data_IF_889093123905
#
_entry.id   IF_889093123905
#
_cell.length_a   1.000
_cell.length_b   1.000
_cell.length_c   1.000
_cell.angle_alpha   90.00
_cell.angle_beta   90.00
_cell.angle_gamma   90.00
#
_symmetry.space_group_name_H-M   'P 1'
#
loop_
_entity.id
_entity.type
_entity.pdbx_description
1 polymer ?
#
# COMPACT_ATOMS: atom_id res chain seq x y z
N UNK A 1 -3.02 -15.29 64.93
CA UNK A 1 -4.37 -14.97 63.66
C UNK A 1 -4.39 -14.05 63.30
N UNK A 2 -3.50 -13.91 62.27
CA UNK A 2 -3.30 -12.44 61.37
C UNK A 2 -4.54 -11.90 59.72
N UNK A 3 -5.17 -11.29 60.51
CA UNK A 3 -6.58 -10.90 59.33
C UNK A 3 -5.81 -10.45 58.20
N UNK A 4 -5.39 -10.77 57.29
CA UNK A 4 -5.53 -9.92 56.11
C UNK A 4 -6.39 -9.32 55.44
N UNK A 5 -6.36 -8.00 55.39
CA UNK A 5 -7.85 -6.92 55.06
C UNK A 5 -7.20 -7.35 53.28
N UNK A 6 -8.30 -7.92 52.70
CA UNK A 6 -8.69 -8.30 51.19
C UNK A 6 -9.38 -6.47 50.82
N UNK A 7 -7.73 -5.82 50.95
CA UNK A 7 -8.55 -4.37 49.60
C UNK A 7 -8.31 -5.02 48.59
N UNK A 8 -9.60 -4.95 47.62
CA UNK A 8 -9.84 -4.86 46.05
C UNK A 8 -9.30 -3.66 45.97
N UNK A 9 -8.85 -3.30 44.53
CA UNK A 9 -8.41 -2.02 44.22
C UNK A 9 -9.67 -1.41 43.24
N UNK A 10 -10.22 -0.30 43.75
CA UNK A 10 -11.41 0.58 43.49
C UNK A 10 -11.47 0.61 41.72
N UNK A 11 -12.03 -0.02 40.88
CA UNK A 11 -12.17 0.60 39.63
C UNK A 11 -12.66 1.60 39.41
N UNK A 12 -12.42 3.20 39.47
CA UNK A 12 -12.69 4.20 39.13
C UNK A 12 -13.30 4.29 37.42
N UNK A 13 -14.14 4.61 37.03
CA UNK A 13 -14.56 4.72 35.78
C UNK A 13 -13.43 5.75 35.55
N UNK A 14 -12.61 6.22 34.38
CA UNK A 14 -11.59 6.60 33.95
C UNK A 14 -12.61 7.45 33.68
N UNK A 15 -12.52 8.82 34.13
CA UNK A 15 -12.98 10.31 33.30
C UNK A 15 -12.07 10.71 32.20
N UNK A 16 -12.63 10.49 30.62
CA UNK A 16 -11.56 10.72 29.64
C UNK A 16 -10.68 11.72 30.02
N UNK A 17 -9.43 12.18 29.85
CA UNK A 17 -8.55 12.80 30.49
C UNK A 17 -8.56 13.75 29.22
N UNK A 18 -8.29 15.37 29.59
CA UNK A 18 -8.21 16.45 28.58
C UNK A 18 -7.30 15.84 27.35
N UNK A 19 -6.31 15.36 27.61
CA UNK A 19 -5.27 14.43 26.84
C UNK A 19 -5.59 13.47 25.87
N UNK A 20 -6.66 12.54 26.08
CA UNK A 20 -7.25 11.56 25.29
C UNK A 20 -8.29 11.91 24.64
N UNK A 21 -9.37 13.14 24.96
CA UNK A 21 -9.86 14.48 24.16
C UNK A 21 -9.48 14.75 23.08
N UNK A 22 -8.25 15.60 23.03
CA UNK A 22 -7.38 16.21 22.29
C UNK A 22 -6.87 15.08 21.11
N UNK A 23 -6.49 14.08 22.03
CA UNK A 23 -6.16 12.85 20.95
C UNK A 23 -6.94 11.93 20.05
N UNK A 24 -7.92 12.15 20.17
CA UNK A 24 -9.01 11.60 19.38
C UNK A 24 -9.70 12.77 18.67
N UNK A 25 -9.00 13.88 19.08
CA UNK A 25 -9.63 15.14 18.22
C UNK A 25 -8.95 15.02 16.98
N UNK A 26 -7.23 15.00 17.10
CA UNK A 26 -6.74 14.89 16.14
C UNK A 26 -6.58 14.15 15.34
N UNK A 27 -6.81 12.56 16.11
CA UNK A 27 -6.77 10.87 15.12
C UNK A 27 -8.51 11.64 14.46
N UNK A 28 -9.54 12.35 14.28
CA UNK A 28 -10.53 12.38 13.92
C UNK A 28 -10.43 13.23 12.49
N UNK A 29 -9.16 14.15 12.69
CA UNK A 29 -8.94 14.83 11.75
C UNK A 29 -7.67 14.39 10.55
N UNK A 30 -7.06 13.62 11.28
CA UNK A 30 -6.36 12.57 10.37
C UNK A 30 -7.06 11.52 10.09
N UNK A 31 -8.00 10.93 10.31
CA UNK A 31 -8.77 9.64 9.59
C UNK A 31 -9.83 10.24 8.53
N UNK A 32 -10.53 11.43 8.73
CA UNK A 32 -11.22 12.44 7.64
C UNK A 32 -10.26 13.11 6.20
N UNK A 33 -8.83 12.70 6.92
CA UNK A 33 -7.90 13.19 5.47
C UNK A 33 -7.93 14.74 5.38
N UNK A 34 -8.53 15.63 6.23
CA UNK A 34 -7.85 17.14 6.70
C UNK A 34 -6.75 17.24 6.72
N UNK A 35 -5.70 16.32 7.91
CA UNK A 35 -4.89 16.28 8.28
C UNK A 35 -4.09 14.97 7.25
N UNK A 36 -2.97 15.32 6.65
CA UNK A 36 -2.85 14.45 5.87
C UNK A 36 -1.32 14.15 5.90
N UNK A 37 -0.83 12.38 5.31
CA UNK A 37 0.69 11.88 5.72
C UNK A 37 1.47 13.22 5.27
N UNK A 38 2.26 13.65 6.19
CA UNK A 38 3.41 14.68 6.07
C UNK A 38 2.89 15.92 6.37
N UNK A 39 1.82 16.11 6.44
CA UNK A 39 1.03 17.85 7.38
C UNK A 39 1.81 18.12 8.26
N UNK A 40 2.60 19.02 8.37
CA UNK A 40 3.11 19.50 9.78
C UNK A 40 2.48 20.16 10.60
N UNK A 41 2.38 19.88 11.72
CA UNK A 41 1.46 20.88 12.95
C UNK A 41 1.71 22.07 13.23
N UNK A 42 0.71 22.77 13.79
CA UNK A 42 1.36 23.93 14.08
C UNK A 42 2.24 24.05 15.64
N UNK A 43 3.16 24.61 15.50
CA UNK A 43 4.00 24.53 16.94
C UNK A 43 2.76 24.60 17.86
N UNK A 44 3.57 24.05 19.22
CA UNK A 44 2.57 23.48 20.40
C UNK A 44 2.53 24.94 21.43
N UNK A 45 2.55 25.66 21.23
CA UNK A 45 2.62 27.36 21.64
C UNK A 45 1.32 27.42 20.65
N UNK A 46 1.34 27.48 19.70
CA UNK A 46 0.17 28.41 18.67
C UNK A 46 -1.11 27.25 18.79
N UNK A 47 -0.77 25.65 18.65
CA UNK A 47 -1.81 24.69 18.47
C UNK A 47 -2.26 24.39 20.39
N UNK A 48 -2.10 24.95 21.37
CA UNK A 48 -2.48 25.21 22.31
C UNK A 48 -3.21 26.26 22.33
N UNK A 49 -3.22 26.94 21.72
CA UNK A 49 -3.93 28.56 22.20
C UNK A 49 -5.31 28.23 20.62
N UNK A 50 -4.90 27.66 19.65
CA UNK A 50 -5.95 27.08 18.90
C UNK A 50 -7.46 25.93 19.60
N UNK A 51 -6.55 25.48 20.45
CA UNK A 51 -7.38 23.77 20.92
C UNK A 51 -8.25 24.84 22.33
N UNK A 52 -7.76 25.97 22.38
CA UNK A 52 -7.79 26.39 24.55
C UNK A 52 -7.48 25.33 25.17
N UNK A 53 -6.52 24.88 25.06
CA UNK A 53 -6.06 23.70 26.16
C UNK A 53 -4.69 24.26 26.84
N UNK A 54 -4.21 23.73 28.10
CA UNK A 54 -2.94 23.75 28.35
C UNK A 54 -2.00 23.53 27.78
N UNK A 55 -0.62 24.01 27.52
CA UNK A 55 0.30 22.68 26.90
C UNK A 55 0.80 21.69 27.42
N UNK A 56 0.53 21.46 28.49
CA UNK A 56 1.09 20.21 29.32
C UNK A 56 0.51 18.85 28.27
N UNK A 57 -0.66 19.22 28.89
CA UNK A 57 -2.11 18.59 28.50
C UNK A 57 -2.32 18.29 26.83
N UNK A 58 -1.84 19.34 25.58
CA UNK A 58 -1.66 18.97 24.23
C UNK A 58 -0.26 17.87 24.24
N UNK A 59 0.83 18.20 24.87
CA UNK A 59 1.68 17.31 24.88
C UNK A 59 1.89 15.71 25.43
N UNK A 60 0.68 16.19 26.37
CA UNK A 60 0.62 14.58 26.89
C UNK A 60 -0.09 13.62 25.73
N UNK A 61 -1.37 14.23 24.99
CA UNK A 61 -1.89 14.17 23.90
C UNK A 61 -1.02 14.15 22.41
N UNK A 62 0.35 15.03 22.66
CA UNK A 62 0.81 14.60 21.25
C UNK A 62 1.28 13.11 21.42
N UNK A 63 2.32 12.43 22.56
CA UNK A 63 3.15 11.80 22.97
C UNK A 63 2.09 10.32 22.84
N UNK A 64 0.96 10.46 23.41
CA UNK A 64 0.13 9.54 22.72
C UNK A 64 0.15 9.22 21.69
N UNK A 65 -0.23 10.19 20.56
CA UNK A 65 -0.28 9.92 19.28
C UNK A 65 0.92 9.92 18.48
N UNK A 66 1.99 9.83 19.23
CA UNK A 66 3.35 9.03 18.21
C UNK A 66 3.71 8.14 18.78
N UNK A 67 2.98 7.48 20.03
CA UNK A 67 3.22 6.74 21.00
C UNK A 67 2.40 5.19 19.77
N UNK A 68 1.15 5.53 19.41
CA UNK A 68 0.46 5.47 18.11
C UNK A 68 0.77 4.89 16.84
N UNK A 69 2.06 5.93 16.70
CA UNK A 69 2.36 5.90 15.38
C UNK A 69 2.09 6.84 14.66
N UNK A 70 0.82 7.71 14.80
CA UNK A 70 0.22 8.60 14.03
C UNK A 70 0.89 9.88 14.00
N UNK A 71 1.39 10.17 14.55
CA UNK A 71 2.54 11.59 14.28
C UNK A 71 4.14 11.34 14.56
N UNK A 72 5.18 12.32 14.09
CA UNK A 72 6.08 11.57 14.61
C UNK A 72 6.90 13.40 14.57
N UNK A 73 7.55 13.02 15.62
CA UNK A 73 8.55 14.38 16.55
C UNK A 73 9.76 14.12 15.20
N UNK A 74 10.26 16.06 14.74
CA UNK A 74 10.59 16.61 13.90
C UNK A 74 11.98 16.97 14.38
N UNK A 75 13.44 16.12 14.03
CA UNK A 75 14.75 17.60 13.83
C UNK A 75 14.81 18.65 14.06
N UNK A 76 14.58 19.48 15.47
CA UNK A 76 14.37 20.67 14.82
C UNK A 76 12.50 21.34 15.63
N UNK A 77 11.93 20.74 16.23
CA UNK A 77 10.82 20.59 16.89
C UNK A 77 9.29 20.84 16.26
N UNK A 78 8.78 20.38 17.30
CA UNK A 78 7.11 19.91 16.61
C UNK A 78 6.90 18.68 16.14
N UNK A 79 5.78 18.21 15.40
CA UNK A 79 5.38 17.16 15.06
C UNK A 79 4.75 17.11 13.36
N UNK A 80 4.52 16.08 12.28
CA UNK A 80 4.29 15.73 11.57
C UNK A 80 3.38 15.00 11.52
N UNK A 81 2.46 14.54 10.69
CA UNK A 81 1.44 13.78 10.62
C UNK A 81 2.14 12.59 9.96
N UNK A 82 2.13 11.04 10.45
CA UNK A 82 2.93 10.06 9.99
C UNK A 82 1.80 9.33 8.40
N UNK A 83 3.23 8.99 7.63
CA UNK A 83 2.18 7.97 7.07
C UNK A 83 2.73 7.07 7.18
N UNK A 84 0.61 6.56 8.07
CA UNK A 84 0.69 5.32 8.57
C UNK A 84 0.54 4.05 7.45
N UNK A 85 0.73 5.07 6.31
CA UNK A 85 0.71 3.85 5.50
C UNK A 85 2.30 3.32 4.74
N UNK A 86 3.31 4.35 5.17
CA UNK A 86 4.35 4.06 5.30
C UNK A 86 5.30 2.53 5.68
N UNK A 87 5.81 1.66 4.46
CA UNK A 87 6.56 0.46 4.57
C UNK A 87 7.03 0.67 6.06
N UNK A 88 6.72 -0.99 6.86
CA UNK A 88 7.75 -0.92 7.89
C UNK A 88 8.72 -1.33 7.24
N UNK A 89 9.99 -1.16 7.54
CA UNK A 89 11.57 -1.83 6.84
C UNK A 89 11.56 -3.08 6.91
N UNK A 90 11.09 -3.28 8.49
CA UNK A 90 11.31 -4.84 8.72
C UNK A 90 10.16 -5.62 9.30
N UNK A 91 9.32 -5.82 7.99
CA UNK A 91 8.09 -6.91 7.72
C UNK A 91 8.92 -8.43 7.49
N UNK A 92 8.97 -9.42 8.78
CA UNK A 92 9.13 -10.59 8.65
C UNK A 92 8.89 -11.63 6.80
N UNK A 93 7.46 -10.92 6.53
CA UNK A 93 6.93 -10.99 5.67
C UNK A 93 7.74 -11.30 4.11
N UNK A 94 8.81 -9.67 4.10
CA UNK A 94 9.85 -9.60 3.45
C UNK A 94 10.79 -10.83 3.13
N UNK A 95 11.22 -11.18 4.35
CA UNK A 95 11.92 -12.04 4.83
C UNK A 95 11.92 -13.64 3.75
N UNK A 96 10.23 -13.36 4.50
CA UNK A 96 9.44 -15.10 3.71
C UNK A 96 9.73 -14.75 2.01
N UNK A 97 9.05 -14.18 1.48
CA UNK A 97 9.19 -13.64 0.05
C UNK A 97 9.99 -13.67 -1.00
N UNK A 98 11.36 -13.74 -0.07
CA UNK A 98 12.84 -13.17 -0.65
C UNK A 98 12.80 -15.10 -0.68
N UNK A 99 12.68 -16.23 0.15
CA UNK A 99 13.02 -17.59 -0.12
C UNK A 99 12.11 -18.32 -0.03
N UNK A 100 10.74 -17.82 -0.16
CA UNK A 100 9.66 -18.99 -0.44
C UNK A 100 8.85 -18.17 -1.69
N UNK A 101 9.27 -18.93 -2.84
CA UNK A 101 8.67 -18.53 -4.11
C UNK A 101 7.03 -18.70 -3.98
N UNK A 102 6.56 -19.28 -3.16
CA UNK A 102 5.04 -19.61 -3.32
C UNK A 102 4.27 -18.61 -2.49
N UNK A 103 5.13 -17.92 -1.51
CA UNK A 103 4.32 -16.74 -0.54
C UNK A 103 4.40 -15.82 -1.55
N UNK A 104 4.34 -15.70 -2.60
CA UNK A 104 4.09 -14.88 -4.02
C UNK A 104 3.15 -15.08 -4.56
N UNK A 105 2.89 -15.90 -4.40
CA UNK A 105 1.12 -16.55 -5.44
C UNK A 105 0.32 -16.00 -3.72
N UNK A 106 0.54 -16.34 -2.54
CA UNK A 106 -0.40 -16.42 -1.66
C UNK A 106 -0.29 -14.31 -1.57
N UNK A 107 0.51 -13.60 -1.88
CA UNK A 107 0.07 -11.80 -1.94
C UNK A 107 -0.23 -11.68 -3.40
N UNK A 108 -0.29 -12.31 -4.25
CA UNK A 108 -0.78 -11.62 -5.58
C UNK A 108 -2.72 -12.33 -5.74
N UNK A 109 -2.73 -13.58 -4.74
CA UNK A 109 -4.29 -13.50 -4.74
C UNK A 109 -4.67 -12.89 -3.73
N UNK A 110 -4.35 -12.32 -2.37
CA UNK A 110 -4.65 -11.04 -1.20
C UNK A 110 -4.43 -10.09 -2.33
N UNK A 111 -3.68 -9.62 -3.03
CA UNK A 111 -3.75 -8.29 -3.92
C UNK A 111 -4.76 -8.22 -4.86
N UNK A 112 -5.54 -9.54 -5.30
CA UNK A 112 -6.59 -9.32 -6.27
C UNK A 112 -7.82 -9.70 -5.55
N UNK A 113 -8.08 -9.88 -4.41
CA UNK A 113 -9.07 -10.15 -3.57
C UNK A 113 -9.19 -8.85 -2.93
N UNK A 114 -8.37 -7.87 -2.44
CA UNK A 114 -8.87 -6.12 -2.17
C UNK A 114 -8.72 -5.06 -3.45
N UNK A 115 -7.70 -5.50 -4.18
CA UNK A 115 -8.16 -4.26 -5.57
C UNK A 115 -9.58 -4.41 -6.10
N UNK A 116 -10.18 -5.85 -6.22
CA UNK A 116 -11.25 -6.11 -6.85
C UNK A 116 -12.43 -4.97 -5.80
N UNK A 117 -12.17 -5.59 -4.41
CA UNK A 117 -13.21 -4.71 -3.83
C UNK A 117 -12.66 -2.80 -3.91
N UNK A 118 -11.72 -2.79 -3.79
CA UNK A 118 -11.21 -1.25 -3.84
C UNK A 118 -11.61 -1.17 -5.03
N UNK A 119 -11.86 -1.29 -6.71
CA UNK A 119 -12.78 -0.88 -7.76
C UNK A 119 -14.01 -0.68 -7.61
N UNK A 120 -14.84 -1.69 -6.86
CA UNK A 120 -15.72 -1.29 -6.32
C UNK A 120 -16.61 -0.48 -5.97
N UNK A 121 -15.70 -0.60 -4.63
CA UNK A 121 -15.91 1.07 -3.60
C UNK A 121 -15.75 2.39 -4.21
N UNK A 122 -14.34 2.45 -5.36
CA UNK A 122 -14.26 3.44 -5.94
C UNK A 122 -15.16 3.68 -7.18
N UNK A 123 -15.81 3.37 -7.54
CA UNK A 123 -17.13 3.24 -8.09
C UNK A 123 -18.57 3.81 -7.46
N UNK A 124 -18.51 3.52 -6.13
CA UNK A 124 -19.59 3.73 -5.53
C UNK A 124 -19.43 5.40 -5.06
N UNK A 125 -17.74 5.95 -4.66
CA UNK A 125 -17.57 6.42 -3.85
C UNK A 125 -16.95 8.02 -4.41
N UNK A 126 -16.05 7.39 -5.78
CA UNK A 126 -15.40 8.44 -6.50
C UNK A 126 -15.66 9.62 -6.12
N UNK A 127 -14.91 10.86 -6.33
CA UNK A 127 -15.53 12.13 -6.49
C UNK A 127 -15.26 12.40 -7.54
N UNK A 128 -15.73 13.62 -8.77
CA UNK A 128 -15.26 13.92 -10.35
C UNK A 128 -13.65 14.42 -10.18
N UNK A 129 -12.89 14.83 -8.85
CA UNK A 129 -11.70 14.72 -8.68
C UNK A 129 -10.80 13.67 -8.93
N UNK A 130 -11.53 12.44 -8.28
CA UNK A 130 -10.98 11.06 -8.76
C UNK A 130 -10.91 10.54 -10.08
N UNK A 131 -11.90 10.47 -10.88
CA UNK A 131 -12.30 10.18 -11.74
C UNK A 131 -11.54 11.04 -13.15
N UNK A 132 -11.05 11.90 -12.35
CA UNK A 132 -10.21 13.52 -13.26
C UNK A 132 -8.72 12.42 -13.20
N UNK A 133 -8.46 12.31 -12.51
CA UNK A 133 -6.80 11.82 -11.74
C UNK A 133 -6.82 10.13 -12.65
N UNK A 134 -7.78 9.56 -12.60
CA UNK A 134 -7.97 8.16 -13.20
C UNK A 134 -7.97 7.96 -14.52
N UNK A 135 -8.52 8.78 -14.91
CA UNK A 135 -8.52 9.18 -16.88
C UNK A 135 -7.08 10.01 -17.42
N UNK A 136 -6.84 10.35 -16.17
CA UNK A 136 -5.29 10.88 -16.55
C UNK A 136 -4.45 10.67 -16.51
N UNK A 137 -4.21 9.25 -15.73
CA UNK A 137 -3.23 8.70 -15.57
C UNK A 137 -3.23 7.16 -16.74
N UNK A 138 -4.62 7.15 -17.13
CA UNK A 138 -4.95 6.26 -18.42
C UNK A 138 -4.08 7.01 -19.36
N UNK A 139 -4.67 8.06 -19.44
CA UNK A 139 -3.95 8.78 -21.03
C UNK A 139 -2.93 8.81 -21.07
N UNK A 140 -1.98 9.29 -19.50
CA UNK A 140 -0.39 8.71 -19.45
C UNK A 140 0.13 7.51 -19.95
N UNK A 141 -0.38 6.66 -19.35
CA UNK A 141 -0.23 5.49 -19.65
C UNK A 141 0.15 4.80 -21.72
N UNK A 142 -1.11 5.11 -22.03
CA UNK A 142 -0.95 5.11 -23.66
C UNK A 142 -0.52 6.31 -24.59
N UNK A 143 -0.15 7.42 -23.93
CA UNK A 143 0.60 8.39 -24.11
C UNK A 143 2.43 8.26 -24.31
N UNK A 144 2.56 6.93 -23.78
CA UNK A 144 4.41 6.65 -24.20
C UNK A 144 4.99 7.64 -25.20
N UNK A 145 5.94 8.06 -24.62
CA UNK A 145 7.06 8.84 -25.56
C UNK A 145 8.36 8.22 -25.32
N UNK A 146 8.89 7.59 -26.30
CA UNK A 146 10.15 7.74 -26.33
C UNK A 146 10.47 5.58 -26.07
N UNK A 147 12.07 5.41 -26.08
CA UNK A 147 11.35 4.06 -25.81
C UNK A 147 10.80 3.50 -24.14
N UNK A 148 10.54 1.77 -24.33
CA UNK A 148 10.01 1.44 -23.53
C UNK A 148 10.70 1.17 -22.86
N UNK A 149 10.14 1.35 -21.33
CA UNK A 149 11.29 1.64 -20.03
C UNK A 149 9.49 0.71 -19.06
N UNK A 150 10.47 -0.60 -18.97
CA UNK A 150 9.61 -0.89 -18.01
C UNK A 150 9.93 -0.82 -16.51
N UNK A 151 10.62 -0.01 -16.16
CA UNK A 151 10.43 0.14 -14.60
C UNK A 151 9.61 1.57 -14.56
N UNK A 152 10.16 2.19 -15.56
CA UNK A 152 8.75 3.35 -15.57
C UNK A 152 6.94 3.31 -15.79
N UNK A 153 6.88 1.79 -16.66
CA UNK A 153 5.89 1.46 -16.67
C UNK A 153 4.78 0.55 -15.40
N UNK A 154 6.26 0.16 -14.79
CA UNK A 154 5.83 -0.25 -13.79
C UNK A 154 5.50 0.10 -12.53
N UNK A 155 5.88 1.72 -12.45
CA UNK A 155 5.47 2.71 -11.33
C UNK A 155 4.24 3.08 -12.01
N UNK A 156 4.27 3.67 -13.09
CA UNK A 156 2.89 4.16 -13.49
C UNK A 156 1.51 3.18 -13.31
N UNK A 157 1.64 1.83 -13.28
CA UNK A 157 1.02 0.78 -12.68
C UNK A 157 0.60 0.75 -10.82
N UNK A 158 1.49 1.25 -10.61
CA UNK A 158 0.96 1.66 -9.12
C UNK A 158 0.59 2.06 -9.07
N UNK A 159 0.80 3.51 -9.28
CA UNK A 159 0.17 4.60 -9.44
C UNK A 159 -1.04 5.05 -9.71
N UNK A 160 -1.20 4.16 -10.66
CA UNK A 160 -2.48 3.69 -11.23
C UNK A 160 -3.78 2.85 -9.92
N UNK A 161 -2.90 1.66 -9.85
CA UNK A 161 -3.83 1.10 -8.97
C UNK A 161 -3.65 1.52 -7.25
N UNK A 162 -3.19 2.55 -6.78
CA UNK A 162 -3.15 3.33 -5.52
C UNK A 162 -4.41 4.38 -5.78
N UNK A 163 -4.20 5.00 -6.89
CA UNK A 163 -5.48 5.91 -7.31
C UNK A 163 -6.61 5.20 -7.19
N UNK A 164 -7.11 4.02 -7.66
CA UNK A 164 -7.79 3.05 -7.52
C UNK A 164 -8.36 3.04 -5.71
N UNK A 165 -7.62 2.08 -5.17
CA UNK A 165 -7.23 2.41 -4.01
C UNK A 165 -8.26 3.79 -3.19
N UNK A 166 -7.39 4.96 -3.33
CA UNK A 166 -7.77 6.18 -2.80
C UNK A 166 -8.82 6.70 -3.46
N UNK A 167 -9.29 6.58 -4.45
CA UNK A 167 -10.95 6.60 -5.22
C UNK A 167 -11.97 5.96 -4.31
N UNK A 168 -11.30 4.78 -3.68
CA UNK A 168 -12.59 4.43 -2.64
C UNK A 168 -13.13 4.80 -1.79
N UNK A 169 -12.18 5.85 -1.39
CA UNK A 169 -12.39 6.40 0.22
C UNK A 169 -12.40 5.65 1.55
N UNK A 170 -11.79 4.44 1.22
CA UNK A 170 -11.68 3.82 1.87
C UNK A 170 -9.80 3.32 2.88
N UNK A 171 -9.67 4.34 3.92
CA UNK A 171 -8.32 4.28 4.38
C UNK A 171 -7.54 3.13 5.09
N UNK A 172 -9.01 2.10 5.42
CA UNK A 172 -8.17 0.22 5.37
C UNK A 172 -7.34 0.02 3.94
N UNK A 173 -8.65 0.22 2.69
CA UNK A 173 -8.13 -0.66 1.74
C UNK A 173 -6.81 0.32 0.78
N UNK A 174 -7.11 1.62 1.38
CA UNK A 174 -5.55 2.33 1.23
C UNK A 174 -4.25 2.11 1.64
N UNK A 175 -4.48 1.64 3.08
CA UNK A 175 -3.00 0.97 3.74
C UNK A 175 -3.21 -0.01 3.77
N UNK A 176 -4.03 -0.80 3.27
CA UNK A 176 -3.51 -2.56 3.23
C UNK A 176 -2.85 -2.88 1.53
N UNK A 177 -3.62 -2.05 0.38
CA UNK A 177 -2.97 -1.95 -0.92
C UNK A 177 -1.65 -1.53 -1.09
N UNK A 178 -1.45 -0.52 -0.56
CA UNK A 178 0.13 0.35 -0.19
C UNK A 178 1.37 -0.36 0.23
N UNK A 179 0.68 -1.17 0.93
CA UNK A 179 1.53 -2.66 2.14
C UNK A 179 1.82 -3.82 0.83
N UNK A 180 0.75 -4.48 0.21
CA UNK A 180 1.02 -4.94 -0.42
C UNK A 180 2.25 -4.92 -1.40
N UNK A 181 2.10 -3.38 -2.25
CA UNK A 181 2.56 -2.97 -3.56
C UNK A 181 3.96 -2.72 -3.57
N UNK A 182 4.38 -2.26 -1.20
CA UNK A 182 5.37 -2.24 -0.95
C UNK A 182 5.94 -3.67 -0.87
N UNK A 183 5.32 -4.93 -0.91
CA UNK A 183 6.12 -6.05 -0.41
C UNK A 183 6.72 -6.47 -1.63
N UNK A 184 5.59 -6.23 -2.86
CA UNK A 184 5.87 -6.48 -4.46
C UNK A 184 7.30 -5.85 -4.63
N UNK A 185 7.24 -4.18 -4.54
CA UNK A 185 8.43 -3.71 -5.53
C UNK A 185 9.89 -4.15 -4.91
N UNK A 186 9.79 -4.45 -3.61
CA UNK A 186 10.82 -5.23 -2.94
C UNK A 186 11.80 -6.52 -3.56
N UNK A 187 10.72 -7.49 -3.76
CA UNK A 187 10.49 -8.65 -3.99
C UNK A 187 10.36 -8.72 -5.29
N UNK A 188 9.99 -8.29 -6.32
CA UNK A 188 9.33 -8.71 -7.91
C UNK A 188 9.39 -7.46 -8.71
N UNK A 189 10.31 -6.93 -8.93
CA UNK A 189 11.27 -5.82 -9.67
C UNK A 189 11.06 -6.57 -11.01
N UNK A 190 11.75 -7.71 -10.93
CA UNK A 190 12.33 -8.53 -11.94
C UNK A 190 11.46 -9.18 -12.53
N UNK A 191 10.38 -9.41 -11.98
CA UNK A 191 9.31 -10.19 -12.69
C UNK A 191 8.04 -9.52 -13.37
N UNK A 192 7.92 -8.21 -12.57
CA UNK A 192 7.17 -7.29 -13.31
C UNK A 192 7.55 -6.70 -14.40
N UNK A 193 9.07 -6.20 -14.55
CA UNK A 193 10.01 -5.80 -15.78
C UNK A 193 9.85 -6.66 -17.00
N UNK A 194 9.85 -8.34 -16.51
CA UNK A 194 9.61 -9.10 -17.48
C UNK A 194 8.36 -9.50 -18.00
N UNK A 195 6.99 -8.76 -17.25
CA UNK A 195 5.47 -9.22 -17.39
C UNK A 195 5.41 -7.81 -18.73
N UNK A 196 6.39 -6.86 -18.79
CA UNK A 196 6.24 -5.29 -19.11
C UNK A 196 7.34 -5.74 -20.44
N UNK A 197 8.19 -6.27 -20.67
CA UNK A 197 9.06 -6.66 -21.55
C UNK A 197 8.29 -7.43 -22.81
N UNK A 198 7.51 -7.88 -22.66
CA UNK A 198 6.66 -8.49 -23.47
C UNK A 198 5.66 -7.20 -24.11
N UNK A 199 5.81 -7.24 -25.61
CA UNK A 199 5.58 -5.92 -25.95
C UNK A 199 3.82 -5.94 -26.18
N UNK A 200 3.30 -7.52 -26.46
CA UNK A 200 2.04 -7.44 -26.75
C UNK A 200 1.40 -7.77 -25.35
N UNK A 201 2.04 -7.38 -24.15
CA UNK A 201 1.11 -7.38 -23.06
C UNK A 201 0.89 -5.54 -22.59
N UNK A 202 1.68 -4.89 -23.04
CA UNK A 202 1.46 -3.60 -22.84
C UNK A 202 0.19 -2.70 -23.26
N UNK A 203 0.07 -3.25 -24.26
CA UNK A 203 -1.57 -2.36 -24.75
C UNK A 203 -2.63 -2.94 -24.13
N UNK A 204 -2.34 -4.27 -24.08
CA UNK A 204 -3.59 -5.30 -23.24
C UNK A 204 -3.76 -4.50 -22.04
N UNK A 205 -2.38 -4.41 -20.75
CA UNK A 205 -2.76 -3.91 -19.56
C UNK A 205 -3.19 -2.44 -20.07
N UNK A 206 -2.51 -1.83 -20.42
CA UNK A 206 -3.60 -0.71 -20.59
C UNK A 206 -4.80 -0.56 -21.16
N UNK A 207 -5.57 -1.07 -22.19
CA UNK A 207 -6.65 -1.59 -22.32
C UNK A 207 -7.47 -1.67 -21.30
N UNK A 208 -6.88 -2.64 -20.33
CA UNK A 208 -7.65 -3.48 -19.04
C UNK A 208 -7.47 -1.83 -18.00
N UNK A 209 -6.46 -1.26 -17.54
CA UNK A 209 -6.45 -0.08 -16.80
C UNK A 209 -7.88 0.67 -17.32
N UNK A 210 -8.17 1.08 -18.50
CA UNK A 210 -8.70 1.98 -19.45
C UNK A 210 -10.37 1.19 -19.25
N UNK A 211 -10.27 0.71 -18.96
CA UNK A 211 -12.23 -0.59 -18.61
C UNK A 211 -12.05 -0.20 -17.50
N UNK A 212 -11.58 -0.38 -16.14
CA UNK A 212 -11.58 0.04 -14.77
C UNK A 212 -11.73 1.13 -14.61
N UNK A 213 -11.34 2.31 -15.20
CA UNK A 213 -11.16 4.01 -15.03
C UNK A 213 -12.62 4.14 -15.50
N UNK A 214 -13.09 3.52 -16.52
CA UNK A 214 -14.17 3.49 -17.66
C UNK A 214 -15.73 3.27 -16.26
N UNK A 215 -15.47 2.01 -16.15
CA UNK A 215 -16.41 1.71 -15.06
C UNK A 215 -16.72 2.09 -14.27
N UNK A 216 -15.87 2.66 -13.18
CA UNK A 216 -15.40 3.87 -11.80
C UNK A 216 -16.28 4.96 -12.15
N UNK A 217 -15.76 5.57 -13.49
CA UNK A 217 -16.36 7.01 -14.29
C UNK A 217 -17.50 6.82 -14.36
N UNK A 218 -18.30 5.60 -14.71
CA UNK A 218 -20.00 5.90 -15.09
C UNK A 218 -20.68 5.09 -13.26
N UNK A 219 -19.54 4.70 -12.67
CA UNK A 219 -20.71 4.19 -11.09
C UNK A 219 -21.16 3.25 -11.19
N UNK A 220 -20.55 2.33 -11.96
CA UNK A 220 -21.20 1.12 -11.97
C UNK A 220 -20.00 -0.03 -11.30
N UNK A 221 -20.21 -0.53 -9.82
CA UNK A 221 -19.68 -0.92 -9.01
C UNK A 221 -19.38 -2.33 -9.47
N UNK A 222 -20.60 -3.27 -10.26
CA UNK A 222 -20.18 -4.67 -10.90
C UNK A 222 -19.31 -4.15 -11.69
N UNK A 223 -19.56 -3.42 -12.83
CA UNK A 223 -18.63 -3.60 -13.92
C UNK A 223 -16.97 -3.34 -13.53
N UNK A 224 -16.76 -2.03 -12.39
CA UNK A 224 -16.00 -1.94 -12.27
C UNK A 224 -15.06 -3.09 -11.52
N UNK A 225 -15.23 -4.20 -10.48
CA UNK A 225 -15.02 -5.43 -10.07
C UNK A 225 -14.94 -6.45 -10.81
N UNK A 226 -15.60 -6.63 -11.90
CA UNK A 226 -15.34 -7.36 -13.34
C UNK A 226 -14.26 -7.33 -14.08
N UNK A 227 -14.59 -5.88 -14.24
CA UNK A 227 -13.06 -4.96 -15.34
C UNK A 227 -11.53 -5.38 -14.47
N UNK A 228 -11.53 -5.22 -13.45
CA UNK A 228 -10.58 -5.20 -12.05
C UNK A 228 -10.21 -6.84 -12.00
N UNK A 229 -10.98 -7.83 -11.67
CA UNK A 229 -11.10 -9.25 -11.20
C UNK A 229 -10.37 -9.52 -12.87
N UNK A 230 -10.97 -9.66 -14.13
CA UNK A 230 -10.31 -9.90 -15.41
C UNK A 230 -8.52 -8.96 -15.28
N UNK A 231 -8.58 -8.26 -15.05
CA UNK A 231 -6.97 -7.76 -15.22
C UNK A 231 -6.10 -8.48 -14.60
N UNK A 232 -6.50 -8.33 -12.94
CA UNK A 232 -5.38 -9.03 -11.95
C UNK A 232 -5.08 -10.41 -12.32
N UNK A 233 -6.60 -11.34 -12.88
CA UNK A 233 -6.56 -12.79 -12.96
C UNK A 233 -5.39 -12.85 -14.71
N UNK A 234 -5.21 -11.74 -15.57
CA UNK A 234 -4.20 -12.29 -16.55
C UNK A 234 -2.81 -11.31 -15.73
N UNK A 235 -2.76 -10.72 -14.60
CA UNK A 235 -1.53 -10.02 -14.57
C UNK A 235 -1.01 -11.69 -13.74
N UNK A 236 -1.67 -12.29 -12.75
CA UNK A 236 -1.32 -13.82 -11.63
C UNK A 236 -1.10 -14.60 -12.88
N UNK A 237 -1.79 -14.61 -14.10
CA UNK A 237 -1.44 -16.01 -14.83
C UNK A 237 0.14 -15.44 -15.63
N UNK A 238 -0.11 -14.65 -16.31
CA UNK A 238 1.43 -13.73 -16.77
C UNK A 238 2.99 -14.13 -16.20
N UNK A 239 2.32 -13.96 -14.53
CA UNK A 239 3.45 -13.62 -13.77
C UNK A 239 3.92 -15.08 -13.35
N UNK A 240 3.20 -16.08 -12.96
CA UNK A 240 3.01 -17.39 -13.09
C UNK A 240 3.96 -18.14 -14.53
N UNK A 241 3.49 -17.97 -15.59
CA UNK A 241 4.31 -17.90 -16.69
C UNK A 241 5.74 -17.36 -16.49
N UNK A 242 5.93 -16.31 -16.36
CA UNK A 242 6.98 -15.91 -16.32
C UNK A 242 8.23 -16.61 -15.28
N UNK A 243 7.73 -16.42 -14.05
CA UNK A 243 8.29 -17.64 -13.23
C UNK A 243 8.99 -18.92 -13.36
N UNK A 244 8.13 -19.71 -14.13
CA UNK A 244 7.95 -20.78 -14.78
C UNK A 244 9.13 -20.78 -15.82
N UNK A 245 9.45 -19.78 -16.15
CA UNK A 245 10.36 -19.69 -17.73
C UNK A 245 11.68 -19.79 -17.20
N UNK A 246 11.74 -18.77 -15.97
CA UNK A 246 12.98 -18.29 -15.32
C UNK A 246 13.27 -19.57 -14.64
N UNK A 247 12.48 -20.41 -14.23
CA UNK A 247 13.05 -21.97 -13.14
C UNK A 247 13.61 -22.88 -14.65
N UNK A 248 12.94 -22.78 -15.57
CA UNK A 248 13.57 -24.07 -16.58
C UNK A 248 14.40 -23.27 -17.24
N UNK A 249 15.26 -22.29 -17.28
CA UNK A 249 16.70 -21.67 -17.82
C UNK A 249 17.16 -21.88 -16.86
N UNK A 250 17.21 -21.29 -15.47
CA UNK A 250 18.47 -21.66 -14.11
C UNK A 250 18.55 -23.31 -14.53
N UNK A 251 17.29 -24.17 -14.23
CA UNK A 251 17.71 -25.63 -14.65
C UNK A 251 18.57 -26.28 -15.65
N UNK A 252 18.43 -25.50 -16.74
CA UNK A 252 19.05 -25.80 -18.26
C UNK A 252 20.57 -25.26 -18.11
N UNK A 253 20.82 -24.04 -17.42
CA UNK A 253 22.16 -23.82 -17.21
C UNK A 253 22.86 -24.50 -16.09
N UNK A 254 22.40 -24.88 -15.33
CA UNK A 254 22.75 -25.77 -14.41
C UNK A 254 23.09 -27.04 -14.45
N UNK A 255 22.54 -27.88 -15.58
CA UNK A 255 22.67 -29.12 -16.23
C UNK A 255 24.18 -29.06 -16.68
N UNK A 256 24.40 -27.69 -17.92
CA UNK A 256 25.18 -27.25 -18.92
C UNK A 256 26.23 -26.61 -18.08
N UNK A 257 26.30 -26.58 -16.54
CA UNK A 257 27.26 -26.07 -16.09
C UNK A 257 27.78 -27.36 -15.48
N UNK A 258 27.08 -28.60 -15.06
CA UNK A 258 27.89 -29.30 -14.38
C UNK A 258 28.40 -30.62 -15.11
N UNK A 259 27.92 -30.39 -16.74
CA UNK A 259 28.40 -31.28 -17.86
C UNK A 259 29.72 -30.86 -18.26
N UNK A 260 30.01 -29.59 -18.26
CA UNK A 260 30.99 -28.81 -18.19
C UNK A 260 32.11 -29.61 -17.39
N UNK A 261 31.46 -29.39 -16.49
CA UNK A 261 32.53 -29.51 -14.97
C UNK A 261 32.66 -31.25 -14.88
N UNK A 262 32.22 -32.11 -15.20
CA UNK A 262 32.36 -33.31 -15.66
C UNK A 262 33.31 -33.82 -16.78
N UNK A 263 33.09 -33.06 -17.64
CA UNK A 263 34.48 -33.13 -18.86
C UNK A 263 35.43 -32.65 -18.27
N UNK A 264 35.54 -31.88 -18.19
CA UNK A 264 37.33 -31.28 -17.53
C UNK A 264 37.52 -32.08 -16.12
N UNK A 265 36.67 -33.01 -15.94
CA UNK A 265 37.70 -33.97 -14.46
C UNK A 265 38.35 -35.06 -14.87
N UNK A 266 37.90 -35.18 -16.54
CA UNK A 266 37.73 -36.80 -17.15
C UNK A 266 39.47 -36.34 -18.26
N UNK A 267 40.14 -35.29 -18.27
CA UNK A 267 41.12 -35.00 -18.67
C UNK A 267 42.50 -35.22 -17.60
#
# INVERSE_FOLDING_TARGET
MSSSSSFSAVVQPRRARLSDTIAEQIEGLIASGELKPGDNLPPERDLSKQLDVSRPSLREALLVLESRGLLQARRGGGYCVTDVTAPIITDPLVHLLQRHPSTVDDVLELRHGIECIAAQFAALRATDTDIKKLNGLVTRMRKRKGEFDAFEDAERDVEFHMAVAEASHNIALVHVTRGIFNLMRMNMLRSREALYHQQDNVGLLDAQHAEIAKAIAIRDPAAARKAANLHLSFVQASLREVAMTDLEQQGARSKRVRSQQREASTD
#
